data_IF_552733732635
#
_entry.id   IF_552733732635
#
_cell.length_a   1.000
_cell.length_b   1.000
_cell.length_c   1.000
_cell.angle_alpha   90.00
_cell.angle_beta   90.00
_cell.angle_gamma   90.00
#
_symmetry.space_group_name_H-M   'P 1'
#
loop_
_entity.id
_entity.type
_entity.pdbx_description
1 polymer ?
#
# COMPACT_ATOMS: atom_id res chain seq x y z
N UNK A 1 -28.63 -2.55 8.93
CA UNK A 1 -27.92 -0.83 8.05
C UNK A 1 -26.80 -0.66 8.31
N UNK A 2 -26.61 -0.95 9.82
CA UNK A 2 -24.64 -0.89 10.54
C UNK A 2 -23.80 -2.17 9.37
N UNK A 3 -24.41 -2.80 9.30
CA UNK A 3 -23.63 -4.13 8.69
C UNK A 3 -23.09 -3.83 7.05
N UNK A 4 -23.91 -3.32 6.61
CA UNK A 4 -24.62 -3.50 4.83
C UNK A 4 -23.58 -1.80 4.59
N UNK A 5 -23.51 -0.83 5.80
CA UNK A 5 -22.20 0.06 5.43
C UNK A 5 -21.01 -0.66 5.96
N UNK A 6 -20.51 -1.26 6.52
CA UNK A 6 -19.56 -1.90 6.90
C UNK A 6 -19.00 -2.40 6.25
N UNK A 7 -19.60 -3.14 5.40
CA UNK A 7 -19.89 -4.09 4.51
C UNK A 7 -19.21 -3.40 3.13
N UNK A 8 -20.02 -2.38 2.58
CA UNK A 8 -19.56 -1.37 1.48
C UNK A 8 -18.22 -0.89 2.08
N UNK A 9 -17.87 -0.22 2.88
CA UNK A 9 -16.55 0.33 3.27
C UNK A 9 -15.81 -0.62 3.07
N UNK A 10 -16.10 -1.96 3.55
CA UNK A 10 -14.28 -2.52 3.57
C UNK A 10 -14.15 -2.91 2.08
N UNK A 11 -15.28 -3.64 1.03
CA UNK A 11 -15.36 -3.78 -0.03
C UNK A 11 -14.55 -2.81 -0.57
N UNK A 12 -14.93 -0.99 -0.68
CA UNK A 12 -14.09 -0.13 -1.02
C UNK A 12 -13.12 0.19 -0.66
N UNK A 13 -12.23 -0.58 0.33
CA UNK A 13 -10.95 -0.28 0.92
C UNK A 13 -10.15 -1.83 0.43
N UNK A 14 -10.84 -2.49 0.39
CA UNK A 14 -9.78 -3.47 -0.27
C UNK A 14 -10.01 -3.02 -1.85
N UNK A 15 -10.41 -2.63 -2.70
CA UNK A 15 -10.51 -2.44 -3.75
C UNK A 15 -9.64 -1.19 -3.98
N UNK A 16 -9.97 -0.43 -3.00
CA UNK A 16 -8.31 0.94 -3.45
C UNK A 16 -7.43 0.40 -2.81
N UNK A 17 -7.07 -0.58 -2.26
CA UNK A 17 -5.80 -0.95 -1.39
C UNK A 17 -4.88 -2.00 -2.94
N UNK A 18 -5.80 -2.65 -3.62
CA UNK A 18 -5.57 -3.30 -4.83
C UNK A 18 -5.03 -2.37 -5.46
N UNK A 19 -5.33 -1.52 -6.31
CA UNK A 19 -5.23 -0.75 -7.16
C UNK A 19 -3.66 -0.03 -6.47
N UNK A 20 -3.61 0.70 -5.43
CA UNK A 20 -2.30 1.15 -4.84
C UNK A 20 -1.38 0.22 -4.99
N UNK A 21 -2.03 -1.22 -4.72
CA UNK A 21 -0.29 -1.83 -4.50
C UNK A 21 -0.23 -2.09 -6.28
N UNK A 22 -0.47 -2.18 -7.27
CA UNK A 22 -0.07 -2.03 -8.66
C UNK A 22 0.34 -0.65 -8.70
N UNK A 23 0.24 0.30 -8.79
CA UNK A 23 0.92 1.76 -8.37
C UNK A 23 2.69 1.99 -7.74
N UNK A 24 2.21 1.17 -6.74
CA UNK A 24 3.67 0.75 -5.92
C UNK A 24 4.62 0.06 -7.03
N UNK A 25 4.48 -1.28 -7.75
CA UNK A 25 5.04 -1.75 -8.38
C UNK A 25 5.27 -1.20 -9.46
N UNK A 26 4.60 -0.46 -9.99
CA UNK A 26 4.45 0.41 -11.19
C UNK A 26 5.98 1.62 -10.83
N UNK A 27 5.96 2.00 -9.62
CA UNK A 27 6.82 2.77 -9.28
C UNK A 27 8.38 2.00 -9.02
N UNK A 28 7.91 0.82 -8.31
CA UNK A 28 9.35 -0.02 -8.75
C UNK A 28 9.92 -0.35 -9.46
N UNK A 29 9.32 -0.20 -10.82
CA UNK A 29 9.57 -0.63 -11.92
C UNK A 29 9.93 0.65 -12.69
N UNK A 30 9.79 2.09 -12.33
CA UNK A 30 10.21 3.50 -13.00
C UNK A 30 11.45 3.31 -12.28
N UNK A 31 12.03 3.15 -10.78
CA UNK A 31 12.49 3.24 -10.29
C UNK A 31 14.32 2.25 -10.75
N UNK A 32 13.62 1.05 -10.83
CA UNK A 32 14.76 0.35 -11.68
C UNK A 32 15.07 0.70 -13.00
N UNK A 33 14.32 1.35 -13.70
CA UNK A 33 14.24 1.78 -15.10
C UNK A 33 15.57 3.10 -15.00
N UNK A 34 15.16 3.92 -13.87
CA UNK A 34 16.05 4.65 -13.77
C UNK A 34 17.21 4.73 -13.21
N UNK A 35 17.56 3.13 -12.05
CA UNK A 35 18.84 2.80 -11.82
C UNK A 35 19.72 2.74 -12.99
N UNK A 36 18.95 1.74 -14.09
CA UNK A 36 19.55 1.51 -15.52
C UNK A 36 19.95 2.41 -16.32
N UNK A 37 19.30 3.71 -16.48
CA UNK A 37 19.67 4.81 -16.86
C UNK A 37 20.16 5.19 -16.49
N UNK A 38 20.69 5.71 -15.28
CA UNK A 38 21.97 6.40 -14.32
C UNK A 38 23.14 5.85 -15.33
N UNK A 39 23.04 4.09 -14.67
CA UNK A 39 24.41 3.41 -15.36
C UNK A 39 24.59 3.52 -16.78
N UNK A 40 23.61 4.18 -17.54
CA UNK A 40 24.04 3.59 -18.93
C UNK A 40 24.70 5.29 -19.41
N UNK A 41 23.74 6.35 -18.53
CA UNK A 41 24.53 7.48 -18.87
C UNK A 41 26.15 7.84 -18.03
N UNK A 42 26.03 7.26 -17.11
CA UNK A 42 27.51 7.25 -16.44
C UNK A 42 28.29 6.58 -17.61
N UNK A 43 28.13 5.58 -18.27
CA UNK A 43 28.70 4.85 -19.15
C UNK A 43 29.35 5.92 -20.70
N UNK A 44 28.47 7.01 -20.78
CA UNK A 44 28.44 7.74 -21.82
C UNK A 44 28.26 9.09 -22.09
N UNK A 45 29.53 9.55 -21.11
CA UNK A 45 29.33 11.37 -20.40
C UNK A 45 29.18 12.22 -21.12
N UNK A 46 29.71 11.83 -22.83
CA UNK A 46 30.04 12.63 -23.91
C UNK A 46 28.46 12.57 -24.73
N UNK A 47 27.86 11.69 -24.65
CA UNK A 47 26.92 11.59 -25.51
C UNK A 47 25.71 10.47 -24.95
N UNK A 48 24.94 10.84 -23.68
CA UNK A 48 24.02 9.86 -22.94
C UNK A 48 22.89 9.81 -23.90
N UNK A 49 22.61 8.10 -23.80
CA UNK A 49 21.77 7.63 -24.62
C UNK A 49 20.49 8.38 -23.98
N UNK A 50 20.10 8.53 -22.59
CA UNK A 50 18.33 9.10 -22.37
C UNK A 50 19.02 10.52 -21.82
N UNK A 51 18.14 11.28 -22.87
CA UNK A 51 17.60 12.63 -22.12
C UNK A 51 17.57 13.12 -21.24
N UNK A 52 18.69 13.76 -20.14
CA UNK A 52 18.37 14.47 -19.11
C UNK A 52 17.08 15.24 -18.51
N UNK A 53 17.04 15.96 -19.39
CA UNK A 53 15.20 16.46 -19.44
C UNK A 53 14.53 15.10 -18.22
N UNK A 54 14.49 14.40 -19.40
CA UNK A 54 13.52 13.48 -19.47
C UNK A 54 13.42 12.37 -18.15
N UNK A 55 14.89 12.64 -18.26
CA UNK A 55 15.35 11.35 -16.82
C UNK A 55 14.88 11.89 -15.51
N UNK A 56 15.47 13.33 -15.29
CA UNK A 56 14.91 14.01 -14.16
C UNK A 56 13.23 14.61 -14.17
N UNK A 57 12.93 14.58 -14.75
CA UNK A 57 11.12 14.99 -14.89
C UNK A 57 10.88 13.69 -14.34
N UNK A 58 11.12 12.13 -14.84
CA UNK A 58 10.48 11.19 -14.35
C UNK A 58 10.57 10.92 -13.31
N UNK A 59 11.70 11.27 -12.65
CA UNK A 59 12.06 10.97 -11.48
C UNK A 59 11.30 11.78 -10.13
N UNK A 60 11.35 12.93 -9.99
CA UNK A 60 10.92 13.84 -9.66
C UNK A 60 9.25 13.54 -9.21
N UNK A 61 8.45 13.76 -10.75
CA UNK A 61 7.31 13.61 -10.94
C UNK A 61 6.55 11.87 -10.49
N UNK A 62 7.34 10.91 -10.52
CA UNK A 62 7.02 9.25 -9.68
C UNK A 62 7.26 9.73 -8.21
N UNK A 63 8.37 10.66 -7.64
CA UNK A 63 8.23 10.46 -6.35
C UNK A 63 7.10 11.05 -6.16
N UNK A 64 6.71 12.42 -6.61
CA UNK A 64 5.67 13.08 -5.95
C UNK A 64 4.19 12.32 -6.50
N UNK A 65 4.44 11.42 -7.42
CA UNK A 65 3.35 10.55 -7.13
C UNK A 65 3.00 9.29 -6.16
N UNK A 66 4.21 8.82 -5.93
CA UNK A 66 4.25 7.93 -4.52
C UNK A 66 4.33 8.28 -3.33
N UNK A 67 4.38 9.50 -3.39
CA UNK A 67 3.70 10.53 -1.98
C UNK A 67 2.28 10.38 -1.83
N UNK A 68 2.03 10.60 -2.75
CA UNK A 68 0.35 10.57 -3.03
C UNK A 68 -0.56 9.12 -2.77
N UNK A 69 0.13 8.23 -3.85
CA UNK A 69 0.02 6.77 -2.71
C UNK A 69 -0.28 6.16 -1.21
N UNK A 70 1.22 6.88 -1.16
CA UNK A 70 1.61 6.87 0.42
C UNK A 70 0.50 6.99 1.27
N UNK A 71 -0.19 8.47 1.19
CA UNK A 71 -1.04 9.36 1.69
C UNK A 71 -2.53 8.55 1.74
N UNK A 72 -2.87 7.85 0.32
CA UNK A 72 -4.21 7.46 -0.13
C UNK A 72 -4.11 6.10 0.82
N UNK A 73 -2.95 5.36 0.65
CA UNK A 73 -2.80 4.15 1.62
C UNK A 73 -3.26 4.18 2.54
N UNK A 74 -2.50 5.18 3.58
CA UNK A 74 -2.94 5.40 4.76
C UNK A 74 -4.29 5.90 5.39
N UNK A 75 -4.60 6.84 4.41
CA UNK A 75 -6.33 7.05 4.71
C UNK A 75 -6.78 6.17 4.52
N UNK A 76 -7.15 5.39 3.60
CA UNK A 76 -8.22 3.93 3.45
C UNK A 76 -7.25 2.50 4.27
N UNK A 77 -6.76 2.93 4.94
CA UNK A 77 -6.25 1.49 5.62
C UNK A 77 -7.20 1.19 6.58
N UNK A 78 -7.85 -0.25 6.87
CA UNK A 78 -8.93 -0.66 7.38
C UNK A 78 -8.51 -0.64 9.19
N UNK A 79 -7.21 -0.28 9.61
CA UNK A 79 -6.82 -0.48 10.91
C UNK A 79 -6.47 0.91 11.28
N UNK A 80 -7.32 0.78 12.71
CA UNK A 80 -7.21 2.79 13.28
C UNK A 80 -5.60 3.20 12.85
N UNK A 81 -5.36 4.37 13.06
CA UNK A 81 -4.66 5.05 12.86
C UNK A 81 -3.92 4.89 14.23
N UNK A 82 -4.49 5.12 15.14
CA UNK A 82 -3.67 4.85 16.51
C UNK A 82 -3.32 3.93 16.75
N UNK A 83 -3.88 3.16 16.26
CA UNK A 83 -3.14 1.56 16.69
C UNK A 83 -1.89 1.44 16.39
N UNK A 84 -1.72 1.67 14.62
CA UNK A 84 -0.44 2.38 13.88
C UNK A 84 0.29 3.05 14.59
N UNK A 85 0.23 3.77 14.85
CA UNK A 85 1.08 4.76 16.00
C UNK A 85 1.32 4.44 17.49
N UNK A 86 0.58 3.79 18.08
CA UNK A 86 0.58 3.74 19.49
C UNK A 86 1.97 2.18 19.35
N UNK A 87 2.04 1.37 18.03
CA UNK A 87 2.87 0.44 18.13
C UNK A 87 4.11 0.73 17.48
N UNK A 88 4.14 2.05 16.92
CA UNK A 88 5.32 2.51 16.33
C UNK A 88 6.08 2.83 17.59
N UNK A 89 5.58 3.57 18.59
CA UNK A 89 6.24 3.71 19.93
C UNK A 89 5.87 5.52 19.71
N UNK A 90 5.26 6.16 18.48
CA UNK A 90 4.75 6.96 18.36
C UNK A 90 3.01 7.39 18.90
N UNK A 91 2.90 8.35 19.78
CA UNK A 91 1.77 8.17 20.65
C UNK A 91 0.71 9.38 19.96
N UNK A 92 1.08 9.91 19.15
CA UNK A 92 0.11 11.27 18.14
C UNK A 92 0.55 10.68 16.83
N UNK A 93 -0.94 10.34 16.66
CA UNK A 93 -1.58 10.40 15.24
C UNK A 93 -1.64 11.58 14.33
N UNK A 94 -1.33 12.68 14.97
CA UNK A 94 -1.57 13.82 14.08
C UNK A 94 -0.21 14.12 13.65
N UNK A 95 1.30 13.56 14.38
CA UNK A 95 2.46 13.89 13.86
C UNK A 95 3.01 12.65 11.88
N UNK A 96 1.93 11.83 12.21
CA UNK A 96 2.18 10.87 11.07
C UNK A 96 1.53 12.16 10.22
N UNK A 97 0.14 12.28 10.15
CA UNK A 97 -0.59 13.67 9.62
C UNK A 97 -0.08 14.18 8.75
N UNK A 98 0.92 15.48 9.62
CA UNK A 98 1.70 16.09 9.86
C UNK A 98 3.23 15.40 8.86
N UNK A 99 3.45 14.69 9.01
CA UNK A 99 4.77 14.21 8.23
C UNK A 99 4.57 13.45 6.89
N UNK A 100 3.28 12.86 6.66
CA UNK A 100 2.95 12.53 5.56
C UNK A 100 2.43 13.51 4.50
N UNK A 101 1.66 15.31 5.04
CA UNK A 101 1.23 16.20 4.30
C UNK A 101 2.83 17.03 4.09
N UNK A 102 3.97 17.21 5.09
CA UNK A 102 5.26 17.57 4.56
C UNK A 102 6.18 16.79 3.42
N UNK A 103 5.82 15.26 3.26
CA UNK A 103 6.67 14.72 2.24
C UNK A 103 5.46 15.03 1.18
N UNK A 104 4.13 15.00 0.86
CA UNK A 104 3.65 15.67 -0.30
C UNK A 104 4.16 16.92 -1.30
N UNK A 105 4.31 17.88 0.04
CA UNK A 105 5.00 19.12 -0.27
C UNK A 105 5.71 19.05 -0.75
N UNK A 106 6.87 18.61 -0.27
CA UNK A 106 8.69 18.38 -0.26
C UNK A 106 8.76 17.51 -1.37
N UNK A 107 7.97 16.53 -1.93
CA UNK A 107 8.24 16.06 -3.75
C UNK A 107 7.27 16.89 -4.23
N UNK A 108 6.71 17.55 -4.19
CA UNK A 108 5.90 18.55 -5.46
C UNK A 108 6.69 19.87 -5.88
N UNK A 109 7.64 20.15 -4.71
CA UNK A 109 8.37 21.75 -5.20
C UNK A 109 9.25 20.91 -5.94
N UNK A 110 10.01 19.85 -5.84
CA UNK A 110 11.02 19.37 -6.76
C UNK A 110 10.82 19.28 -8.62
N UNK A 111 9.42 19.07 -8.19
CA UNK A 111 8.93 18.32 -9.49
C UNK A 111 8.07 19.40 -10.00
N UNK A 112 7.69 20.58 -9.60
CA UNK A 112 7.37 21.83 -9.97
C UNK A 112 8.35 22.72 -10.44
N UNK A 113 9.39 22.97 -9.58
CA UNK A 113 10.74 23.53 -10.14
C UNK A 113 11.85 22.80 -11.35
N UNK A 114 11.98 21.58 -11.33
CA UNK A 114 12.82 21.06 -12.50
C UNK A 114 11.81 21.27 -13.58
N UNK A 115 10.37 20.80 -13.76
CA UNK A 115 9.49 21.54 -14.96
C UNK A 115 9.67 22.88 -15.22
N UNK A 116 9.87 23.85 -14.48
CA UNK A 116 10.21 25.43 -15.06
C UNK A 116 11.48 25.57 -15.58
N UNK A 117 12.66 25.10 -14.93
CA UNK A 117 13.92 24.75 -15.36
C UNK A 117 15.09 24.04 -14.64
N UNK A 118 15.41 22.95 -15.51
CA UNK A 118 15.96 21.86 -14.95
C UNK A 118 17.65 22.89 -14.32
N UNK A 119 17.73 23.22 -15.29
CA UNK A 119 19.35 23.74 -15.75
C UNK A 119 19.60 24.54 -14.57
N UNK A 120 18.12 25.23 -13.88
CA UNK A 120 18.74 26.31 -12.69
C UNK A 120 18.41 25.61 -11.08
N UNK A 121 17.65 24.84 -11.48
CA UNK A 121 16.57 24.15 -9.78
C UNK A 121 16.98 22.73 -9.81
N UNK A 122 17.74 22.08 -10.63
CA UNK A 122 18.30 20.39 -9.99
C UNK A 122 19.23 20.62 -9.10
N UNK A 123 20.02 21.14 -8.90
CA UNK A 123 20.57 21.23 -7.42
C UNK A 123 19.98 20.86 -6.50
N UNK A 124 19.12 22.00 -5.91
CA UNK A 124 18.25 22.60 -5.13
C UNK A 124 17.32 21.39 -4.79
N UNK A 125 16.43 21.02 -6.40
CA UNK A 125 15.91 19.76 -6.10
C UNK A 125 15.99 18.83 -5.57
N UNK A 126 17.46 17.65 -5.63
CA UNK A 126 17.92 16.75 -5.59
C UNK A 126 18.08 17.16 -3.51
N UNK A 127 18.26 18.52 -3.32
CA UNK A 127 18.73 18.84 -1.76
C UNK A 127 17.46 18.69 -0.87
N UNK A 128 16.66 19.57 -1.52
CA UNK A 128 14.86 19.35 -1.05
C UNK A 128 14.64 17.79 -0.69
N UNK A 129 14.81 16.84 -2.32
CA UNK A 129 14.60 15.38 -2.23
C UNK A 129 15.00 14.31 -1.04
N UNK A 130 16.71 15.09 -1.04
CA UNK A 130 16.97 13.74 -0.08
C UNK A 130 16.78 14.16 1.36
N UNK A 131 16.63 15.62 1.83
CA UNK A 131 16.40 15.89 2.84
C UNK A 131 14.92 15.20 3.13
N UNK A 132 13.90 15.17 2.45
CA UNK A 132 12.44 14.61 2.37
C UNK A 132 12.56 12.93 2.41
N UNK A 133 13.85 12.43 2.06
CA UNK A 133 13.44 10.78 1.90
C UNK A 133 14.06 10.40 3.47
N UNK A 134 14.38 11.48 4.79
CA UNK A 134 13.72 11.67 5.75
C UNK A 134 13.06 10.91 6.19
N UNK A 135 11.97 12.17 5.80
CA UNK A 135 10.84 11.54 6.22
C UNK A 135 9.98 10.84 6.04
N UNK A 136 10.52 9.84 4.29
CA UNK A 136 9.64 8.85 3.88
C UNK A 136 10.61 7.65 4.72
N UNK A 137 11.26 7.37 5.25
CA UNK A 137 12.25 6.64 5.91
C UNK A 137 11.02 6.15 6.93
N UNK A 138 11.10 7.40 7.71
CA UNK A 138 9.95 7.77 9.04
C UNK A 138 8.61 6.89 8.71
N UNK A 139 7.96 7.28 7.62
CA UNK A 139 6.79 6.72 7.22
C UNK A 139 7.28 5.31 6.90
N UNK A 140 8.14 4.71 6.58
CA UNK A 140 8.35 3.90 6.22
C UNK A 140 8.02 2.53 7.38
N UNK A 141 8.93 2.80 8.21
CA UNK A 141 9.26 2.67 9.53
C UNK A 141 8.30 2.18 10.31
N UNK A 142 6.99 3.46 10.18
CA UNK A 142 5.44 3.20 10.86
C UNK A 142 4.71 2.26 10.35
N UNK A 143 5.08 2.07 8.95
CA UNK A 143 4.44 0.83 7.95
C UNK A 143 4.76 -0.53 8.56
N UNK A 144 6.24 -0.96 8.42
CA UNK A 144 7.05 -1.67 8.81
C UNK A 144 6.66 -1.96 10.21
N UNK A 145 6.28 -1.96 11.02
CA UNK A 145 5.82 -1.60 12.32
C UNK A 145 4.38 -1.99 12.61
N UNK A 146 3.84 -1.09 11.84
CA UNK A 146 1.84 -1.85 11.76
C UNK A 146 2.16 -3.23 10.82
N UNK A 147 2.93 -3.70 10.03
CA UNK A 147 2.74 -5.03 8.94
C UNK A 147 3.39 -5.94 10.26
N UNK A 148 4.27 -5.67 11.06
CA UNK A 148 4.59 -6.79 11.72
C UNK A 148 4.06 -7.01 12.63
N UNK A 149 3.24 -6.07 13.34
CA UNK A 149 2.18 -6.41 14.47
C UNK A 149 1.28 -6.87 13.88
N UNK A 150 0.65 -6.57 12.94
CA UNK A 150 -0.61 -7.21 12.51
C UNK A 150 -0.28 -9.21 12.11
N UNK A 151 1.41 -9.23 12.10
CA UNK A 151 1.55 -10.80 11.91
C UNK A 151 1.99 -11.59 13.35
N UNK A 152 2.11 -10.69 14.32
CA UNK A 152 2.21 -11.12 16.19
C UNK A 152 0.82 -11.88 16.71
N UNK A 153 0.17 -10.96 16.43
CA UNK A 153 -1.32 -11.52 16.65
C UNK A 153 -1.52 -12.33 16.25
N UNK A 154 -1.05 -13.42 15.09
CA UNK A 154 -1.46 -14.80 14.74
C UNK A 154 -0.63 -15.69 15.37
N UNK A 155 0.34 -15.46 16.05
CA UNK A 155 1.25 -16.68 16.66
C UNK A 155 1.82 -16.37 18.12
N UNK A 156 0.46 -16.41 18.99
CA UNK A 156 0.44 -16.41 20.29
C UNK A 156 1.24 -17.24 21.38
N UNK A 157 2.26 -18.26 20.20
CA UNK A 157 3.40 -19.52 21.05
C UNK A 157 4.61 -19.13 20.23
N UNK A 158 5.49 -18.03 21.04
CA UNK A 158 6.54 -17.72 21.37
C UNK A 158 7.51 -16.94 21.95
N UNK A 159 8.44 -17.36 22.60
CA UNK A 159 9.26 -16.53 23.66
C UNK A 159 10.12 -15.33 22.82
N UNK A 160 10.15 -15.25 21.43
CA UNK A 160 10.80 -14.03 20.67
C UNK A 160 10.39 -12.69 20.22
N UNK A 161 9.63 -12.54 21.51
CA UNK A 161 9.08 -10.69 21.31
C UNK A 161 10.89 -9.92 21.42
N UNK A 162 11.99 -10.10 21.72
CA UNK A 162 12.85 -9.54 22.12
C UNK A 162 14.02 -9.18 20.66
N UNK A 163 14.14 -10.45 19.76
CA UNK A 163 14.70 -10.42 18.59
C UNK A 163 14.01 -9.80 17.37
N UNK A 164 12.67 -9.54 17.65
CA UNK A 164 11.66 -9.20 16.68
C UNK A 164 11.65 -7.54 16.75
N UNK A 165 11.97 -6.86 17.95
CA UNK A 165 11.59 -5.46 18.05
C UNK A 165 13.23 -4.83 17.09
N UNK A 166 14.50 -5.70 17.26
CA UNK A 166 15.49 -5.63 16.60
C UNK A 166 15.70 -5.31 15.45
N UNK A 167 14.75 -6.45 14.37
CA UNK A 167 14.64 -6.58 13.00
C UNK A 167 13.94 -5.40 12.80
N UNK A 168 13.18 -4.85 12.65
CA UNK A 168 12.23 -3.77 12.27
C UNK A 168 13.04 -2.26 12.93
N UNK A 169 13.50 -2.03 13.69
CA UNK A 169 14.16 -1.06 14.56
C UNK A 169 15.48 -1.03 13.67
N UNK A 170 16.04 -2.33 13.19
CA UNK A 170 17.83 -2.34 12.34
C UNK A 170 17.29 -1.95 10.82
N UNK A 171 15.92 -2.57 10.52
CA UNK A 171 15.47 -2.28 8.89
C UNK A 171 15.76 -0.53 8.79
N UNK A 172 15.04 0.02 9.97
CA UNK A 172 14.78 1.42 10.04
C UNK A 172 15.95 2.18 10.12
N UNK A 173 16.86 1.77 11.34
CA UNK A 173 18.41 2.32 11.58
C UNK A 173 19.41 2.57 9.84
N UNK A 174 19.03 1.32 9.11
CA UNK A 174 19.77 1.05 7.58
C UNK A 174 18.99 2.36 7.03
N UNK A 175 17.36 2.08 6.73
CA UNK A 175 17.09 3.28 5.70
C UNK A 175 17.43 4.88 6.61
N UNK A 176 17.57 5.11 7.48
CA UNK A 176 17.70 6.42 8.26
C UNK A 176 19.15 6.69 7.98
N UNK A 177 20.13 5.87 8.34
CA UNK A 177 21.54 5.61 7.89
C UNK A 177 22.00 5.98 5.95
N UNK A 178 21.38 5.32 5.03
CA UNK A 178 21.09 5.35 3.92
C UNK A 178 21.08 7.10 3.55
N UNK A 179 19.96 7.64 3.92
CA UNK A 179 19.33 8.79 3.89
C UNK A 179 20.67 9.76 4.54
N UNK A 180 20.78 9.81 5.50
CA UNK A 180 21.94 10.66 5.94
C UNK A 180 23.72 10.63 5.06
N UNK A 181 23.91 8.86 4.71
CA UNK A 181 24.81 8.73 3.75
C UNK A 181 24.55 8.97 2.25
N UNK A 182 23.31 9.34 1.71
CA UNK A 182 23.14 9.90 0.45
C UNK A 182 23.72 11.72 0.30
N UNK A 183 23.11 11.85 1.72
CA UNK A 183 23.56 13.41 1.28
C UNK A 183 24.59 13.84 1.84
N UNK A 184 25.20 13.11 2.86
CA UNK A 184 26.73 13.11 2.81
C UNK A 184 27.43 12.89 1.01
N UNK A 185 27.21 12.03 0.29
CA UNK A 185 27.47 11.40 -0.71
C UNK A 185 27.35 12.98 -1.68
N UNK A 186 26.45 13.59 -1.87
CA UNK A 186 26.05 14.54 -2.42
C UNK A 186 26.54 15.57 -2.60
N UNK A 187 26.62 15.63 -0.83
CA UNK A 187 27.45 17.43 -0.51
C UNK A 187 28.09 17.52 -0.49
N UNK A 188 29.60 16.26 0.13
CA UNK A 188 30.80 16.16 0.62
C UNK A 188 31.51 15.49 -1.13
N UNK A 189 31.37 15.22 -1.53
CA UNK A 189 32.13 14.79 -2.81
C UNK A 189 32.34 16.28 -3.90
N UNK A 190 32.12 17.42 -3.58
CA UNK A 190 32.17 18.04 -4.15
C UNK A 190 31.85 18.83 -5.33
N UNK A 191 31.72 19.94 -5.53
CA UNK A 191 31.10 20.40 -7.06
C UNK A 191 32.18 20.82 -7.92
N UNK A 192 31.86 20.24 -9.18
CA UNK A 192 32.65 20.65 -10.70
C UNK A 192 32.38 21.23 -10.86
N UNK A 193 33.41 22.81 -10.90
CA UNK A 193 33.42 24.06 -11.67
C UNK A 193 33.42 23.99 -12.93
N UNK A 194 33.49 22.62 -13.83
CA UNK A 194 33.76 22.80 -15.08
C UNK A 194 32.59 22.54 -15.99
N UNK A 195 31.84 21.40 -15.40
CA UNK A 195 30.56 21.01 -15.68
C UNK A 195 29.17 21.82 -14.85
N UNK A 196 29.82 22.31 -13.79
CA UNK A 196 28.64 22.79 -13.28
C UNK A 196 27.45 21.36 -12.02
N UNK A 197 28.09 20.54 -12.14
CA UNK A 197 27.11 19.89 -11.22
C UNK A 197 28.06 19.02 -10.24
N UNK A 198 27.59 18.42 -9.44
CA UNK A 198 27.47 17.68 -8.10
C UNK A 198 28.05 16.13 -8.82
N UNK A 199 29.56 16.26 -8.01
CA UNK A 199 30.43 14.91 -8.24
C UNK A 199 29.83 13.51 -7.40
N UNK A 200 28.81 13.68 -6.66
CA UNK A 200 28.39 12.60 -5.74
C UNK A 200 26.94 12.68 -6.27
N UNK A 201 26.52 12.96 -7.43
CA UNK A 201 25.04 12.83 -7.78
C UNK A 201 24.40 11.30 -8.60
N UNK A 202 25.76 10.90 -9.45
CA UNK A 202 25.61 9.84 -9.90
C UNK A 202 25.59 8.95 -8.85
N UNK A 203 26.48 8.88 -7.79
CA UNK A 203 26.68 7.62 -6.43
C UNK A 203 24.93 8.02 -5.63
N UNK A 204 24.60 9.71 -5.44
CA UNK A 204 23.32 9.56 -5.01
C UNK A 204 22.34 9.36 -5.77
N UNK A 205 22.29 8.77 -6.63
CA UNK A 205 21.01 8.37 -7.64
C UNK A 205 21.31 7.04 -7.63
N UNK A 206 22.00 6.37 -7.17
CA UNK A 206 22.11 4.16 -6.69
C UNK A 206 21.75 4.15 -5.32
N UNK A 207 22.15 4.99 -4.34
CA UNK A 207 21.46 4.68 -2.82
C UNK A 207 19.65 5.45 -2.88
N UNK A 208 19.71 6.36 -3.46
CA UNK A 208 18.46 6.78 -3.37
C UNK A 208 16.88 6.07 -4.32
N UNK A 209 17.98 5.34 -5.54
CA UNK A 209 16.59 4.44 -6.66
C UNK A 209 16.84 3.26 -5.65
N UNK A 210 17.71 2.69 -4.85
CA UNK A 210 17.70 1.92 -3.94
C UNK A 210 16.64 1.63 -3.16
N UNK A 211 16.65 2.95 -1.98
CA UNK A 211 15.95 3.65 -1.06
C UNK A 211 14.56 3.25 -1.80
N UNK A 212 14.26 3.73 -2.49
CA UNK A 212 12.50 4.24 -2.71
C UNK A 212 12.17 2.66 -3.60
N UNK A 213 13.34 1.96 -4.33
CA UNK A 213 12.68 0.43 -4.41
C UNK A 213 12.67 -0.45 -3.16
N UNK A 214 13.16 -0.22 -2.16
CA UNK A 214 12.92 -0.79 -0.80
C UNK A 214 11.58 -0.20 -0.58
N UNK A 215 11.11 1.37 -0.25
CA UNK A 215 10.40 1.66 0.24
C UNK A 215 8.98 1.38 -0.70
N UNK A 216 8.57 1.27 -1.96
CA UNK A 216 7.73 1.02 -2.44
C UNK A 216 7.32 -0.65 -2.65
N UNK A 217 8.36 -1.21 -2.20
CA UNK A 217 8.22 -2.88 -1.14
C UNK A 217 7.66 -2.85 -0.09
N UNK A 218 7.96 -2.01 1.03
CA UNK A 218 7.14 -1.81 2.15
C UNK A 218 5.81 -1.36 1.77
N UNK A 219 5.69 -0.39 1.31
CA UNK A 219 3.91 0.38 1.01
C UNK A 219 3.26 -0.98 0.13
N UNK A 220 3.42 -1.53 -0.70
CA UNK A 220 3.10 -2.91 -1.77
C UNK A 220 2.48 -3.98 -0.58
N UNK A 221 3.05 -4.49 0.44
CA UNK A 221 2.86 -5.07 1.19
C UNK A 221 1.98 -4.46 2.11
N UNK A 222 2.09 -3.74 2.77
CA UNK A 222 1.40 -2.48 3.66
C UNK A 222 -0.25 -2.67 2.66
N UNK A 223 -0.93 -2.76 1.36
CA UNK A 223 -1.49 -2.13 0.75
C UNK A 223 -2.04 -3.43 0.72
N UNK A 224 -1.65 -4.77 0.48
CA UNK A 224 -2.05 -6.00 0.50
C UNK A 224 -2.56 -6.50 1.75
N UNK A 225 -1.81 -6.51 2.76
CA UNK A 225 -1.98 -6.98 4.13
C UNK A 225 -3.30 -5.50 4.54
N UNK A 226 -3.74 -4.40 3.66
CA UNK A 226 -5.24 -4.13 4.05
C UNK A 226 -5.85 -4.85 3.51
N UNK A 227 -5.57 -5.43 2.36
CA UNK A 227 -6.48 -6.13 1.13
C UNK A 227 -7.48 -7.30 1.98
N UNK A 228 -6.28 -7.69 2.89
CA UNK A 228 -6.42 -9.57 3.13
C UNK A 228 -7.29 -9.08 4.85
N UNK A 229 -7.01 -7.75 5.46
CA UNK A 229 -7.89 -7.92 6.35
C UNK A 229 -9.23 -6.97 6.07
N UNK A 230 -9.22 -6.67 5.07
CA UNK A 230 -10.90 -6.28 4.68
C UNK A 230 -11.61 -7.34 3.99
N UNK A 231 -10.59 -8.22 3.44
CA UNK A 231 -11.42 -9.52 2.95
C UNK A 231 -11.94 -10.45 3.75
N UNK A 232 -10.89 -10.14 4.99
CA UNK A 232 -11.53 -11.11 5.94
C UNK A 232 -12.66 -10.74 6.55
N UNK A 233 -12.60 -9.29 7.24
CA UNK A 233 -13.48 -8.60 7.69
C UNK A 233 -14.91 -8.58 6.98
N UNK A 234 -14.85 -9.12 5.59
CA UNK A 234 -16.24 -9.13 4.99
C UNK A 234 -16.48 -10.42 4.55
N UNK A 235 -15.93 -11.99 5.06
CA UNK A 235 -16.11 -13.35 4.88
C UNK A 235 -16.82 -13.25 6.33
N UNK A 236 -16.21 -12.60 7.38
CA UNK A 236 -17.05 -12.69 8.60
C UNK A 236 -18.23 -12.13 8.93
N UNK A 237 -18.50 -11.22 8.06
CA UNK A 237 -19.98 -10.08 8.09
C UNK A 237 -20.62 -10.64 7.33
N UNK A 238 -20.56 -11.31 6.18
CA UNK A 238 -21.28 -12.32 5.00
C UNK A 238 -21.93 -13.56 5.58
N UNK A 239 -20.82 -14.06 5.91
CA UNK A 239 -20.74 -15.77 6.62
C UNK A 239 -20.93 -15.80 7.85
N UNK A 240 -20.46 -14.83 9.14
CA UNK A 240 -20.57 -15.28 10.38
C UNK A 240 -19.52 -15.83 11.07
N UNK A 241 -19.46 -15.52 12.45
CA UNK A 241 -18.55 -16.77 12.92
C UNK A 241 -19.66 -18.52 13.37
N UNK A 242 -20.95 -18.46 13.33
CA UNK A 242 -21.64 -19.13 13.49
C UNK A 242 -22.92 -19.55 12.87
N UNK A 243 -22.95 -19.25 11.40
CA UNK A 243 -24.11 -18.95 10.57
C UNK A 243 -24.41 -20.16 9.81
N UNK A 244 -25.54 -21.30 10.07
CA UNK A 244 -26.25 -22.15 10.23
C UNK A 244 -25.35 -23.45 9.25
N UNK A 245 -25.64 -24.64 9.76
CA UNK A 245 -25.29 -25.99 9.25
C UNK A 245 -25.67 -26.53 8.11
N UNK A 246 -26.83 -26.17 7.96
CA UNK A 246 -27.40 -26.31 7.06
C UNK A 246 -27.70 -25.80 5.61
N UNK A 247 -26.78 -24.39 5.67
CA UNK A 247 -26.76 -23.83 4.01
C UNK A 247 -25.16 -24.27 3.28
N UNK A 248 -25.30 -25.25 2.43
CA UNK A 248 -24.13 -25.68 1.64
C UNK A 248 -22.99 -24.51 0.94
N UNK A 249 -23.91 -24.05 0.55
CA UNK A 249 -23.14 -23.03 0.05
C UNK A 249 -22.11 -22.08 0.84
N UNK A 250 -22.94 -21.36 2.08
CA UNK A 250 -22.16 -20.83 2.72
C UNK A 250 -21.52 -21.48 3.51
N UNK A 251 -21.54 -23.04 3.78
CA UNK A 251 -20.32 -23.99 4.04
C UNK A 251 -19.77 -23.72 3.55
N UNK A 252 -19.33 -24.35 1.62
CA UNK A 252 -18.19 -24.61 0.97
C UNK A 252 -17.61 -23.26 1.19
N UNK A 253 -18.09 -22.09 0.92
CA UNK A 253 -17.22 -20.46 1.10
C UNK A 253 -16.54 -20.35 2.82
N UNK A 254 -17.90 -20.93 3.79
CA UNK A 254 -16.71 -20.46 5.15
C UNK A 254 -15.48 -21.56 4.83
N UNK A 255 -16.00 -22.84 4.54
CA UNK A 255 -14.55 -23.76 4.58
C UNK A 255 -13.55 -23.42 3.83
N UNK A 256 -13.66 -22.92 2.65
CA UNK A 256 -12.47 -22.27 1.51
C UNK A 256 -12.40 -21.03 2.30
N UNK A 257 -13.17 -20.18 2.86
CA UNK A 257 -12.11 -19.12 4.05
C UNK A 257 -11.55 -19.21 5.18
N UNK A 258 -12.36 -20.44 5.93
CA UNK A 258 -11.79 -21.31 6.72
C UNK A 258 -10.66 -21.86 6.61
N UNK A 259 -10.22 -22.67 5.36
CA UNK A 259 -9.00 -22.82 5.08
C UNK A 259 -8.01 -22.37 4.16
N UNK A 260 -8.47 -21.13 4.06
CA UNK A 260 -7.47 -20.35 3.36
C UNK A 260 -6.95 -18.90 4.72
N UNK A 261 -7.60 -18.70 5.50
CA UNK A 261 -7.47 -17.47 6.33
C UNK A 261 -7.04 -18.30 7.82
N UNK A 262 -7.75 -19.26 8.27
CA UNK A 262 -7.60 -19.92 9.54
C UNK A 262 -6.87 -21.14 9.97
N UNK A 263 -6.52 -21.89 8.80
CA UNK A 263 -5.62 -22.87 8.42
C UNK A 263 -4.31 -23.20 9.29
N UNK A 264 -3.98 -22.67 10.07
CA UNK A 264 -2.65 -22.68 10.93
C UNK A 264 -2.77 -22.64 12.56
N UNK A 265 -3.63 -22.66 13.22
CA UNK A 265 -4.23 -22.75 14.77
C UNK A 265 -4.87 -23.86 14.61
N UNK A 266 -4.31 -25.34 15.44
CA UNK A 266 -5.22 -26.33 16.35
C UNK A 266 -6.75 -27.06 15.68
N UNK A 267 -6.03 -27.93 15.25
CA UNK A 267 -6.60 -29.25 15.44
C UNK A 267 -6.61 -29.46 17.10
N UNK A 268 -7.66 -28.76 17.43
CA UNK A 268 -7.75 -28.94 19.33
C UNK A 268 -8.99 -28.69 19.11
N UNK A 269 -10.36 -28.95 18.46
CA UNK A 269 -11.41 -29.32 19.18
C UNK A 269 -11.80 -30.70 19.00
N UNK A 270 -11.52 -30.95 20.34
CA UNK A 270 -11.76 -31.74 21.30
C UNK A 270 -13.56 -32.41 20.61
N UNK A 271 -13.60 -33.68 19.84
CA UNK A 271 -14.99 -34.40 19.32
C UNK A 271 -16.13 -33.63 20.69
N UNK A 272 -17.10 -32.73 20.63
CA UNK A 272 -18.37 -32.47 21.94
C UNK A 272 -18.72 -33.16 21.66
N UNK A 273 -18.78 -34.60 22.65
CA UNK A 273 -19.98 -35.89 22.53
C UNK A 273 -20.99 -35.18 23.29
N UNK A 274 -21.59 -34.51 22.83
CA UNK A 274 -23.01 -33.93 23.24
C UNK A 274 -24.38 -35.09 22.92
N UNK A 275 -24.27 -36.17 23.72
CA UNK A 275 -25.50 -37.12 23.94
C UNK A 275 -26.67 -36.26 23.99
N UNK A 276 -27.88 -35.92 23.25
CA UNK A 276 -29.42 -36.30 24.21
C UNK A 276 -29.67 -35.41 24.95
N UNK A 277 -30.33 -34.42 24.62
CA UNK A 277 -31.36 -33.67 25.34
C UNK A 277 -32.66 -33.04 24.64
N UNK A 278 -33.54 -33.77 23.42
CA UNK A 278 -34.32 -32.89 22.89
C UNK A 278 -35.10 -31.80 23.92
N UNK A 279 -35.46 -30.50 22.67
CA UNK A 279 -36.54 -29.66 23.31
C UNK A 279 -37.25 -29.45 21.81
N UNK A 280 -37.83 -29.62 20.89
CA UNK A 280 -38.33 -29.22 19.64
C UNK A 280 -39.12 -27.66 20.18
N UNK A 281 -38.45 -26.85 19.92
CA UNK A 281 -39.43 -25.44 19.72
C UNK A 281 -39.33 -25.00 17.53
N UNK A 282 -40.73 -25.68 17.73
CA UNK A 282 -40.99 -24.94 16.35
C UNK A 282 -41.40 -23.62 16.46
N UNK A 283 -40.34 -22.29 15.74
CA UNK A 283 -41.10 -21.34 15.67
C UNK A 283 -40.03 -20.83 13.77
N UNK A 284 -40.94 -21.49 12.94
CA UNK A 284 -40.91 -20.62 11.28
C UNK A 284 -41.25 -18.81 11.32
N UNK A 285 -39.65 -18.75 11.74
CA UNK A 285 -39.44 -17.15 10.55
C UNK A 285 -37.98 -17.29 10.40
N UNK A 286 -37.12 -17.81 9.70
CA UNK A 286 -36.28 -18.17 9.07
C UNK A 286 -36.34 -17.20 7.77
N UNK A 287 -35.68 -15.99 7.81
CA UNK A 287 -35.60 -15.02 6.97
C UNK A 287 -35.18 -15.75 5.28
N UNK A 288 -35.69 -16.24 4.44
CA UNK A 288 -35.35 -16.70 3.27
C UNK A 288 -34.40 -15.89 2.78
N UNK A 289 -33.25 -16.96 2.78
CA UNK A 289 -32.32 -16.74 1.73
C UNK A 289 -32.75 -16.86 0.01
N UNK A 290 -32.71 -15.72 -0.83
CA UNK A 290 -33.10 -15.75 -2.16
C UNK A 290 -32.51 -16.94 -2.93
N UNK A 291 -32.97 -18.32 -2.69
CA UNK A 291 -33.18 -19.21 -3.61
C UNK A 291 -34.26 -19.15 -4.70
N UNK A 292 -34.01 -18.68 -5.72
CA UNK A 292 -34.65 -19.10 -7.23
C UNK A 292 -34.10 -17.81 -8.35
N UNK A 293 -32.65 -17.74 -8.64
CA UNK A 293 -32.37 -17.60 -9.79
C UNK A 293 -32.93 -18.98 -10.83
N UNK A 294 -34.15 -18.50 -10.77
CA UNK A 294 -34.47 -20.27 -12.03
C UNK A 294 -33.69 -19.01 -13.26
N UNK A 295 -32.86 -19.79 -14.03
CA UNK A 295 -32.84 -19.26 -15.80
C UNK A 295 -33.53 -19.98 -16.26
N UNK A 296 -34.48 -19.08 -17.01
CA UNK A 296 -35.52 -18.97 -17.73
C UNK A 296 -34.85 -18.33 -19.05
N UNK A 297 -34.25 -19.45 -19.87
CA UNK A 297 -33.93 -18.81 -21.25
C UNK A 297 -35.76 -18.72 -22.40
N UNK A 298 -35.90 -18.00 -22.12
CA UNK A 298 -37.15 -16.98 -22.90
C UNK A 298 -36.53 -16.30 -23.59
N UNK A 299 -36.22 -16.14 -25.19
CA UNK A 299 -36.25 -15.43 -26.02
C UNK A 299 -37.64 -14.68 -26.34
N UNK A 300 -37.31 -13.44 -26.10
CA UNK A 300 -37.96 -12.03 -26.30
C UNK A 300 -37.63 -10.93 -26.93
N UNK A 301 -37.91 -11.63 -28.53
CA UNK A 301 -37.21 -10.24 -28.86
C UNK A 301 -38.20 -8.73 -28.51
N UNK A 302 -37.72 -7.89 -27.69
CA UNK A 302 -38.00 -6.87 -28.02
C UNK A 302 -37.03 -5.47 -28.77
N UNK A 303 -38.07 -4.55 -29.50
CA UNK A 303 -37.35 -3.79 -30.41
C UNK A 303 -36.64 -2.50 -29.55
N UNK A 304 -35.70 -2.17 -30.23
CA UNK A 304 -34.68 -0.53 -29.73
C UNK A 304 -35.44 0.10 -30.53
N UNK A 305 -35.75 1.55 -29.72
CA UNK A 305 -35.69 2.53 -29.93
C UNK A 305 -34.41 3.15 -30.46
N UNK A 306 -34.11 3.80 -31.37
CA UNK A 306 -33.10 4.60 -31.90
C UNK A 306 -32.61 5.59 -30.65
N UNK A 307 -31.86 5.56 -30.39
CA UNK A 307 -31.13 7.31 -29.61
C UNK A 307 -30.13 7.68 -30.92
N UNK A 308 -30.77 8.06 -31.75
CA UNK A 308 -30.04 9.51 -32.28
C UNK A 308 -30.50 10.60 -31.61
N UNK A 309 -30.56 11.55 -31.68
CA UNK A 309 -31.07 13.27 -31.31
C UNK A 309 -30.91 13.16 -29.58
N UNK A 310 -29.66 13.33 -29.06
CA UNK A 310 -29.97 14.75 -28.34
C UNK A 310 -28.19 14.85 -27.75
N UNK A 311 -27.09 15.13 -29.02
CA UNK A 311 -26.15 16.54 -28.47
C UNK A 311 -26.03 17.64 -28.91
N UNK A 312 -26.64 18.26 -28.16
CA UNK A 312 -26.33 19.84 -28.98
C UNK A 312 -26.66 20.69 -27.46
N UNK A 313 -26.28 21.38 -26.37
CA UNK A 313 -26.04 22.23 -26.33
C UNK A 313 -25.23 22.34 -24.74
N UNK A 314 -24.31 23.26 -24.57
CA UNK A 314 -23.22 23.78 -23.37
C UNK A 314 -21.76 22.66 -23.80
N UNK A 315 -21.25 23.60 -24.19
CA UNK A 315 -20.35 24.78 -24.03
C UNK A 315 -20.30 25.37 -25.72
#
# INVERSE_FOLDING_TARGET
>A
MLMLYRLQEMKSSATINLYLACLCLMYMGINISLLFANYINWKHPDNPPVNDVVYHLVEFWATFGFALVECIALANTPKSLYDITNNSGDQNPLLLRMVMFLNIVATAVPALLVSFNIETFEILSHEIEYINELTMSFIDVVLLVSLWNSSKDKNNNDHNSKTTVLSATTTTGIAFLVAIVQLGVYNLMGYDTETHDMVGETLGHYLEFGFEIISSLILFWFCMDNVFIADKEIGLILYGRNHDEDCQICLDKSNEFVLTHENKNERQSQPFNRSLGGIVATDDSCVTCPTNIQLNASSQQQQQPSIEDHFYQIV
#
